data_IF_930455803623
#
_entry.id   IF_930455803623
#
_cell.length_a   1.000
_cell.length_b   1.000
_cell.length_c   1.000
_cell.angle_alpha   90.00
_cell.angle_beta   90.00
_cell.angle_gamma   90.00
#
_symmetry.space_group_name_H-M   'P 1'
#
loop_
_entity.id
_entity.type
_entity.pdbx_description
1 polymer ?
#
# COMPACT_ATOMS: atom_id res chain seq x y z
N UNK A 1 -16.16 7.80 15.15
CA UNK A 1 -14.79 8.71 15.61
C UNK A 1 -14.06 8.02 14.87
N UNK A 2 -13.30 8.29 14.02
CA UNK A 2 -12.47 8.22 12.91
C UNK A 2 -10.90 7.73 13.47
N UNK A 3 -10.56 6.31 14.18
CA UNK A 3 -8.96 5.98 14.43
C UNK A 3 -8.38 5.53 13.61
N UNK A 4 -7.58 6.35 12.57
CA UNK A 4 -6.26 5.74 12.06
C UNK A 4 -6.02 6.42 10.47
N UNK A 5 -6.48 7.73 10.59
CA UNK A 5 -5.91 8.38 9.66
C UNK A 5 -5.09 9.53 10.33
N UNK A 6 -3.67 9.54 9.99
CA UNK A 6 -2.84 10.90 10.27
C UNK A 6 -3.49 11.79 10.62
N UNK A 7 -2.84 12.85 11.21
CA UNK A 7 -3.66 14.06 12.23
C UNK A 7 -3.70 14.95 10.63
N UNK A 8 -2.66 14.68 9.88
CA UNK A 8 -2.57 15.87 8.80
C UNK A 8 -3.69 16.53 8.13
N UNK A 9 -4.92 15.67 7.59
CA UNK A 9 -6.30 16.62 7.63
C UNK A 9 -6.60 17.25 8.71
N UNK A 10 -6.48 17.06 9.96
CA UNK A 10 -7.45 17.90 10.45
C UNK A 10 -7.13 19.45 10.65
N UNK A 11 -5.41 19.55 10.11
CA UNK A 11 -5.06 20.57 9.75
C UNK A 11 -5.80 21.97 8.66
N UNK A 12 -6.23 21.04 7.82
CA UNK A 12 -6.64 21.80 6.51
C UNK A 12 -8.69 22.27 6.96
N UNK A 13 -9.02 21.92 8.16
CA UNK A 13 -10.31 22.59 8.13
C UNK A 13 -11.46 21.42 7.92
N UNK A 14 -11.36 20.12 7.00
CA UNK A 14 -12.25 19.61 6.35
C UNK A 14 -12.86 18.71 7.68
N UNK A 15 -14.25 18.96 7.97
CA UNK A 15 -15.43 18.71 9.13
C UNK A 15 -16.06 17.68 8.69
N UNK A 16 -15.89 17.32 7.20
CA UNK A 16 -16.52 15.99 6.80
C UNK A 16 -15.79 15.26 5.98
N UNK A 17 -15.12 14.21 7.33
CA UNK A 17 -14.41 13.16 6.66
C UNK A 17 -14.83 12.00 7.01
N UNK A 18 -14.99 10.96 5.54
CA UNK A 18 -15.45 9.69 5.77
C UNK A 18 -14.33 8.87 5.38
N UNK A 19 -13.99 7.81 5.94
CA UNK A 19 -12.95 7.03 5.92
C UNK A 19 -13.87 5.55 6.50
N UNK A 20 -12.74 4.32 5.43
CA UNK A 20 -13.54 3.02 5.98
C UNK A 20 -12.88 3.01 7.81
N UNK A 21 -13.43 2.16 8.35
CA UNK A 21 -13.22 1.74 10.13
C UNK A 21 -11.91 0.72 9.38
N UNK A 22 -11.43 -0.45 8.84
CA UNK A 22 -11.17 -1.74 9.21
C UNK A 22 -10.26 -1.50 8.02
N UNK A 23 -10.17 -1.83 6.52
CA UNK A 23 -9.57 -1.54 5.59
C UNK A 23 -9.01 -0.30 4.59
N UNK A 24 -8.16 0.23 4.94
CA UNK A 24 -8.14 1.33 3.56
C UNK A 24 -7.47 1.55 2.26
N UNK A 25 -8.56 0.95 1.75
CA UNK A 25 -8.20 0.43 0.26
C UNK A 25 -9.37 1.15 -0.52
N UNK A 26 -9.41 0.79 -1.68
CA UNK A 26 -10.69 1.64 -2.51
C UNK A 26 -11.89 0.41 -2.70
N UNK A 27 -11.88 -0.62 -2.13
CA UNK A 27 -12.64 -2.11 -2.26
C UNK A 27 -13.54 -1.22 -0.93
N UNK A 28 -13.23 -1.18 0.18
CA UNK A 28 -13.64 -0.92 1.36
C UNK A 28 -14.57 0.82 1.23
N UNK A 29 -13.81 1.83 0.58
CA UNK A 29 -13.91 2.93 -0.15
C UNK A 29 -15.36 2.88 -0.32
N UNK A 30 -15.62 1.78 -1.44
CA UNK A 30 -17.00 2.04 -2.29
C UNK A 30 -17.74 1.24 -1.44
N UNK A 31 -17.71 0.56 -0.13
CA UNK A 31 -18.35 -0.30 0.73
C UNK A 31 -19.56 0.88 1.43
N UNK A 32 -18.94 1.93 1.57
CA UNK A 32 -19.06 3.44 2.50
C UNK A 32 -20.85 3.15 1.82
N UNK A 33 -22.01 3.86 2.73
CA UNK A 33 -23.03 4.14 2.29
C UNK A 33 -22.94 5.27 1.13
N UNK A 34 -22.60 6.63 2.01
CA UNK A 34 -22.02 7.66 0.72
C UNK A 34 -21.45 7.68 -0.24
N UNK A 35 -20.85 6.60 -0.53
CA UNK A 35 -20.68 6.30 -2.27
C UNK A 35 -21.50 5.00 -2.79
N UNK A 36 -22.61 4.74 -2.16
CA UNK A 36 -23.29 4.15 -2.94
C UNK A 36 -24.42 4.71 -3.97
N UNK A 37 -25.02 4.55 -5.27
CA UNK A 37 -25.35 4.73 -6.09
C UNK A 37 -26.35 5.96 -6.01
N UNK A 38 -27.45 5.98 -4.67
CA UNK A 38 -28.48 6.97 -4.43
C UNK A 38 -27.74 7.90 -3.71
N UNK A 39 -26.71 8.14 -3.56
CA UNK A 39 -25.71 9.14 -2.89
C UNK A 39 -24.75 9.84 -4.07
N UNK A 40 -24.81 9.19 -4.91
CA UNK A 40 -23.57 9.46 -5.95
C UNK A 40 -24.25 10.02 -7.02
N UNK A 41 -24.71 9.52 -7.55
CA UNK A 41 -25.67 9.44 -8.95
C UNK A 41 -26.21 10.72 -9.64
N UNK A 42 -25.45 11.30 -10.57
CA UNK A 42 -25.08 12.84 -11.02
C UNK A 42 -24.43 13.89 -10.47
N UNK A 43 -23.68 13.08 -9.41
CA UNK A 43 -22.54 14.09 -8.14
C UNK A 43 -21.06 13.91 -9.46
N UNK A 44 -20.34 14.72 -9.39
CA UNK A 44 -18.76 15.19 -9.35
C UNK A 44 -18.08 15.22 -8.45
N UNK A 45 -17.38 13.93 -8.67
CA UNK A 45 -15.75 13.20 -7.80
C UNK A 45 -15.06 13.76 -8.43
N UNK A 46 -13.99 13.96 -7.73
CA UNK A 46 -12.48 14.27 -8.05
C UNK A 46 -11.33 13.09 -7.01
N UNK A 47 -10.80 12.63 -8.07
CA UNK A 47 -9.96 11.90 -7.24
C UNK A 47 -8.40 12.14 -7.28
N UNK A 48 -7.90 13.00 -6.32
CA UNK A 48 -6.20 13.35 -6.27
C UNK A 48 -5.74 12.04 -6.20
N UNK A 49 -4.66 11.67 -6.98
CA UNK A 49 -3.98 10.82 -7.04
C UNK A 49 -2.53 10.46 -7.68
N UNK A 50 -1.30 9.74 -7.24
CA UNK A 50 -0.71 10.06 -8.24
C UNK A 50 -0.61 9.10 -9.65
N UNK A 51 0.35 9.17 -10.71
CA UNK A 51 0.56 9.13 -11.90
C UNK A 51 0.29 7.56 -11.95
N UNK A 52 -0.68 7.13 -13.14
CA UNK A 52 -0.79 5.52 -12.74
C UNK A 52 -1.81 4.80 -11.88
N UNK A 53 -2.28 3.48 -11.59
CA UNK A 53 -2.90 2.74 -10.38
C UNK A 53 -3.82 2.10 -10.71
N UNK A 54 -4.88 1.94 -9.90
CA UNK A 54 -6.14 1.14 -10.36
C UNK A 54 -7.38 1.80 -10.52
N UNK A 55 -7.60 1.50 -11.89
CA UNK A 55 -9.22 2.55 -12.34
C UNK A 55 -10.37 1.78 -11.14
N UNK A 56 -10.51 0.79 -10.57
CA UNK A 56 -11.48 0.43 -9.47
C UNK A 56 -12.58 1.29 -9.09
N UNK A 57 -11.73 2.48 -8.00
CA UNK A 57 -12.64 3.25 -7.56
C UNK A 57 -13.34 4.41 -8.79
N UNK A 58 -12.93 4.78 -9.54
CA UNK A 58 -13.30 5.84 -10.49
C UNK A 58 -14.52 5.25 -11.46
N UNK A 59 -14.12 3.95 -11.76
CA UNK A 59 -14.58 2.78 -12.91
C UNK A 59 -16.37 2.66 -11.99
N UNK A 60 -16.19 2.06 -10.98
CA UNK A 60 -17.14 1.78 -9.71
C UNK A 60 -17.89 2.95 -9.93
N UNK A 61 -17.12 4.58 -9.41
CA UNK A 61 -18.33 5.66 -9.13
C UNK A 61 -18.91 5.65 -10.50
N UNK A 62 -18.68 5.22 -11.46
CA UNK A 62 -19.05 5.77 -13.20
C UNK A 62 -20.32 5.31 -13.00
N UNK A 63 -20.37 3.49 -12.87
CA UNK A 63 -21.36 3.04 -12.69
C UNK A 63 -22.14 3.29 -12.09
N UNK A 64 -22.34 4.09 -10.91
CA UNK A 64 -22.78 4.37 -10.21
C UNK A 64 -23.67 5.34 -10.62
N UNK A 65 -22.84 6.10 -11.37
CA UNK A 65 -23.76 7.54 -12.34
C UNK A 65 -22.79 8.86 -11.90
N UNK A 66 -22.06 8.48 -11.21
CA UNK A 66 -21.10 9.69 -10.42
C UNK A 66 -20.30 10.28 -12.10
N UNK A 67 -20.02 11.74 -12.04
CA UNK A 67 -19.03 12.26 -12.78
C UNK A 67 -17.34 12.30 -12.28
N UNK A 68 -16.67 11.51 -12.89
CA UNK A 68 -15.21 11.11 -12.23
C UNK A 68 -14.56 12.17 -13.11
N UNK A 69 -13.65 12.74 -12.22
CA UNK A 69 -12.55 13.66 -12.54
C UNK A 69 -11.12 13.07 -11.63
N UNK A 70 -9.94 13.29 -12.27
CA UNK A 70 -8.66 13.07 -11.78
C UNK A 70 -7.77 14.17 -11.76
N UNK A 71 -7.28 14.35 -10.72
CA UNK A 71 -5.86 15.17 -10.12
C UNK A 71 -5.07 14.39 -10.04
N UNK A 72 -3.72 14.74 -10.83
CA UNK A 72 -2.63 14.57 -10.25
C UNK A 72 -1.48 14.55 -9.96
N UNK A 73 -1.40 14.41 -8.44
CA UNK A 73 -0.64 15.36 -7.49
C UNK A 73 0.32 14.87 -7.39
N UNK A 74 1.25 13.94 -7.90
CA UNK A 74 2.25 13.59 -7.99
C UNK A 74 2.84 12.39 -8.47
N UNK A 75 3.93 11.91 -9.25
CA UNK A 75 4.45 11.18 -9.84
C UNK A 75 4.81 10.17 -8.75
N UNK A 76 5.24 8.69 -8.92
CA UNK A 76 5.56 7.44 -8.59
C UNK A 76 6.35 7.02 -9.66
N UNK A 77 7.87 7.03 -9.06
CA UNK A 77 8.99 6.41 -9.81
C UNK A 77 9.73 5.13 -9.00
N UNK A 78 9.94 4.79 -9.33
CA UNK A 78 11.48 3.70 -9.10
C UNK A 78 12.33 4.72 -8.38
N UNK A 79 13.34 4.46 -7.31
CA UNK A 79 14.57 5.17 -7.50
C UNK A 79 15.26 4.48 -8.53
N UNK A 80 16.48 5.39 -8.34
CA UNK A 80 17.79 5.03 -9.77
C UNK A 80 18.29 3.99 -9.12
N UNK A 81 18.45 3.73 -8.16
CA UNK A 81 19.67 2.79 -7.37
C UNK A 81 18.79 2.34 -6.50
N UNK A 82 19.24 0.63 -5.63
CA UNK A 82 19.24 -0.37 -5.19
C UNK A 82 20.44 -0.35 -4.17
N UNK A 83 21.75 0.48 -4.48
CA UNK A 83 22.92 0.34 -4.06
C UNK A 83 23.22 -0.06 -2.34
N UNK A 84 22.14 1.03 -1.76
CA UNK A 84 22.44 1.50 -0.43
C UNK A 84 21.41 -0.03 0.50
N UNK A 85 20.43 -0.41 -0.27
CA UNK A 85 20.04 -2.15 0.25
C UNK A 85 21.27 -3.07 -0.19
N UNK A 86 21.42 -3.16 -1.30
CA UNK A 86 22.61 -4.39 -1.47
C UNK A 86 23.43 -4.05 -0.43
N UNK A 87 24.01 -3.26 -0.34
CA UNK A 87 25.61 -2.90 0.73
C UNK A 87 24.68 -3.29 2.40
N UNK A 88 23.81 -3.41 2.75
CA UNK A 88 23.53 -3.62 4.13
C UNK A 88 22.49 -5.06 3.95
N UNK A 89 22.84 -5.97 3.08
CA UNK A 89 22.68 -7.18 2.34
C UNK A 89 23.71 -8.01 2.66
N UNK A 90 24.97 -7.13 2.12
CA UNK A 90 26.66 -7.65 1.65
C UNK A 90 26.94 -7.73 3.05
N UNK A 91 26.91 -6.28 4.02
CA UNK A 91 27.14 -6.34 5.36
C UNK A 91 26.48 -7.09 6.19
N UNK A 92 25.67 -7.52 6.34
CA UNK A 92 24.70 -8.61 7.07
C UNK A 92 23.91 -7.36 8.14
N UNK A 93 23.32 -6.62 7.83
CA UNK A 93 23.05 -5.46 8.26
C UNK A 93 21.64 -5.25 8.43
N UNK A 94 21.07 -5.96 7.63
CA UNK A 94 19.28 -5.93 7.50
C UNK A 94 18.59 -7.21 7.87
N UNK A 95 17.67 -7.55 8.59
CA UNK A 95 17.07 -8.39 9.40
C UNK A 95 15.97 -8.64 8.61
N UNK A 96 15.20 -7.43 7.86
CA UNK A 96 14.10 -7.42 7.84
C UNK A 96 13.56 -6.07 6.78
N UNK A 97 12.00 -6.78 6.11
CA UNK A 97 11.77 -5.55 5.17
C UNK A 97 10.80 -5.48 5.34
N UNK A 98 10.00 -3.91 5.61
CA UNK A 98 8.71 -3.87 5.16
C UNK A 98 7.80 -3.75 3.84
N UNK A 99 6.78 -4.07 3.08
CA UNK A 99 6.75 -3.49 1.98
C UNK A 99 5.15 -3.36 1.62
N UNK A 100 4.64 -1.48 1.53
CA UNK A 100 3.41 -1.52 1.85
C UNK A 100 2.48 -0.96 0.52
N UNK A 101 3.38 -1.72 -0.15
CA UNK A 101 2.73 -1.68 -2.17
C UNK A 101 3.51 -2.86 -2.70
N UNK A 102 2.18 -3.45 -3.63
CA UNK A 102 2.48 -3.85 -4.98
C UNK A 102 3.42 -3.38 -5.99
N UNK A 103 3.09 -2.30 -6.28
CA UNK A 103 4.14 -1.38 -7.11
C UNK A 103 5.56 -1.63 -6.40
N UNK A 104 5.95 -1.12 -5.28
CA UNK A 104 7.01 -0.94 -4.66
C UNK A 104 7.41 -2.15 -4.43
N UNK A 105 7.17 -3.43 -4.77
CA UNK A 105 7.62 -4.53 -4.29
C UNK A 105 8.50 -5.22 -6.06
N UNK A 106 7.44 -4.72 -6.74
CA UNK A 106 8.26 -4.79 -7.99
C UNK A 106 9.29 -4.39 -8.55
N UNK A 107 9.04 -2.89 -8.24
CA UNK A 107 10.29 -1.57 -8.45
C UNK A 107 11.13 -2.39 -7.78
N UNK A 108 11.21 -3.27 -6.44
CA UNK A 108 12.51 -3.17 -5.65
C UNK A 108 13.16 -4.65 -6.55
N UNK A 109 12.33 -5.40 -6.90
CA UNK A 109 12.69 -6.81 -7.15
C UNK A 109 13.49 -6.32 -8.80
N UNK A 110 12.75 -5.47 -9.53
CA UNK A 110 13.22 -5.10 -11.01
C UNK A 110 14.83 -4.21 -10.77
N UNK A 111 14.74 -3.60 -9.80
CA UNK A 111 16.07 -2.81 -9.51
C UNK A 111 17.41 -3.56 -8.78
N UNK A 112 17.01 -4.66 -8.22
CA UNK A 112 18.14 -5.72 -7.52
C UNK A 112 18.88 -6.69 -8.82
N UNK A 113 20.08 -6.80 -8.47
CA UNK A 113 20.64 -7.70 -9.53
C UNK A 113 20.67 -9.19 -8.60
N UNK A 114 21.47 -10.37 -9.60
CA UNK A 114 21.34 -11.38 -8.86
C UNK A 114 21.68 -11.97 -7.32
N UNK A 115 22.26 -11.63 -6.89
CA UNK A 115 23.12 -11.48 -5.42
C UNK A 115 21.74 -10.80 -4.71
N UNK A 116 21.79 -9.86 -4.75
CA UNK A 116 20.69 -9.60 -3.73
C UNK A 116 19.19 -9.55 -3.92
N UNK A 117 19.23 -10.08 -5.33
CA UNK A 117 17.34 -10.80 -4.88
C UNK A 117 17.15 -12.31 -4.62
N UNK A 118 19.24 -13.19 -4.52
CA UNK A 118 18.59 -14.07 -3.38
C UNK A 118 18.97 -13.96 -1.71
N UNK A 119 19.41 -13.02 -1.90
CA UNK A 119 19.28 -12.37 -0.23
C UNK A 119 18.12 -11.94 0.04
N UNK A 120 16.98 -11.24 -0.61
CA UNK A 120 15.82 -10.63 -0.39
C UNK A 120 14.71 -12.11 -0.54
N UNK A 121 15.12 -13.40 -1.66
CA UNK A 121 14.29 -14.45 -1.00
C UNK A 121 13.98 -15.44 0.49
N UNK A 122 15.24 -15.33 0.81
CA UNK A 122 14.81 -15.58 2.43
C UNK A 122 14.95 -14.14 3.34
N UNK A 123 15.29 -13.48 3.19
CA UNK A 123 14.80 -12.24 4.05
C UNK A 123 13.54 -12.21 4.54
N UNK A 124 13.27 -11.65 5.96
CA UNK A 124 11.51 -11.73 6.07
C UNK A 124 11.00 -10.27 5.60
N UNK A 125 10.03 -10.71 5.11
CA UNK A 125 9.37 -9.32 4.35
C UNK A 125 7.58 -9.15 5.46
N UNK A 126 7.97 -8.00 5.80
CA UNK A 126 6.13 -8.00 6.09
C UNK A 126 5.17 -6.88 5.64
N UNK A 127 4.20 -7.37 5.07
CA UNK A 127 3.05 -7.15 4.22
C UNK A 127 2.16 -6.79 4.76
N UNK A 128 1.41 -5.68 4.97
CA UNK A 128 0.10 -5.27 5.24
C UNK A 128 -1.26 -5.82 4.66
N UNK A 129 -0.96 -6.34 3.39
CA UNK A 129 -2.40 -6.92 2.55
C UNK A 129 -1.89 -8.44 2.14
N UNK A 130 -3.07 -9.16 1.69
CA UNK A 130 -2.84 -10.13 1.49
C UNK A 130 -2.30 -10.42 0.12
N UNK A 131 -2.68 -9.16 -1.06
CA UNK A 131 -2.72 -9.08 -2.44
C UNK A 131 -0.80 -8.78 -1.98
N UNK A 132 -0.75 -8.05 -1.43
CA UNK A 132 1.27 -8.05 -1.44
C UNK A 132 1.86 -9.04 -1.50
N UNK A 133 1.20 -9.98 -0.36
CA UNK A 133 2.07 -11.21 0.03
C UNK A 133 1.30 -12.45 -1.18
N UNK A 134 0.41 -12.76 -1.50
CA UNK A 134 0.60 -13.43 -3.04
C UNK A 134 1.60 -12.67 -3.89
N UNK A 135 1.79 -12.02 -4.15
CA UNK A 135 2.68 -11.36 -5.63
C UNK A 135 4.03 -11.81 -4.69
N UNK A 136 3.92 -11.72 -3.56
CA UNK A 136 5.58 -11.61 -2.82
C UNK A 136 5.89 -13.38 -2.86
N UNK A 137 5.01 -14.24 -2.61
CA UNK A 137 5.15 -15.30 -3.27
C UNK A 137 5.25 -15.87 -4.63
N UNK A 138 4.49 -14.71 -5.33
CA UNK A 138 4.56 -15.35 -7.19
C UNK A 138 6.40 -14.97 -7.09
N UNK A 139 7.25 -14.35 -6.42
CA UNK A 139 8.32 -13.47 -6.49
C UNK A 139 9.24 -14.18 -5.81
N UNK A 140 8.71 -15.31 -5.75
CA UNK A 140 9.41 -16.30 -4.79
C UNK A 140 10.41 -15.65 -3.45
N UNK A 141 9.37 -15.02 -2.92
CA UNK A 141 9.90 -14.93 -1.45
C UNK A 141 9.63 -15.72 -0.71
N UNK A 142 10.13 -16.75 0.17
CA UNK A 142 10.26 -17.39 1.10
C UNK A 142 9.63 -16.90 2.37
N UNK A 143 10.18 -16.10 2.88
CA UNK A 143 9.44 -15.70 4.13
C UNK A 143 8.70 -14.29 4.05
N UNK A 144 7.95 -14.62 4.11
CA UNK A 144 6.48 -13.94 3.70
C UNK A 144 5.27 -13.17 5.09
N UNK A 145 5.33 -12.39 5.71
CA UNK A 145 4.45 -12.47 6.74
C UNK A 145 3.59 -11.35 6.44
N UNK A 146 2.31 -11.85 6.42
CA UNK A 146 0.95 -11.01 6.65
C UNK A 146 1.02 -10.47 7.78
N UNK A 147 0.49 -9.30 7.80
CA UNK A 147 0.78 -8.47 9.07
C UNK A 147 -1.34 -7.80 9.04
N UNK A 148 -1.34 -7.71 10.01
CA UNK A 148 -2.92 -6.69 10.32
C UNK A 148 -2.71 -5.63 9.73
N UNK A 149 -3.70 -4.83 9.56
CA UNK A 149 -3.85 -3.61 8.24
C UNK A 149 -2.98 -2.05 9.04
N UNK A 150 -2.17 -1.45 8.02
CA UNK A 150 -1.83 -0.20 8.62
C UNK A 150 -0.29 -0.35 9.73
N UNK A 151 0.02 0.60 9.96
CA UNK A 151 1.55 0.34 11.10
C UNK A 151 1.36 -0.29 11.99
N UNK A 152 0.39 -0.12 13.08
CA UNK A 152 0.31 -0.95 13.96
C UNK A 152 0.38 -2.15 13.81
N UNK A 153 -0.32 -2.57 12.83
CA UNK A 153 -0.28 -4.51 12.43
C UNK A 153 1.46 -4.70 12.23
N UNK A 154 1.82 -3.46 11.05
CA UNK A 154 3.58 -4.10 11.28
C UNK A 154 4.34 -4.26 12.36
N UNK A 155 3.92 -2.89 13.21
CA UNK A 155 4.81 -2.72 14.73
C UNK A 155 4.22 -3.85 15.39
N UNK A 156 3.08 -4.64 15.74
CA UNK A 156 3.17 -5.84 16.49
C UNK A 156 3.62 -6.66 15.73
N UNK A 157 3.49 -6.78 14.39
CA UNK A 157 4.26 -8.26 13.93
C UNK A 157 5.54 -8.64 14.33
N UNK A 158 6.07 -7.31 13.73
CA UNK A 158 7.47 -7.13 14.25
C UNK A 158 7.95 -7.41 15.72
N UNK A 159 7.64 -6.61 16.64
CA UNK A 159 7.79 -7.08 18.09
C UNK A 159 7.31 -8.64 18.42
N UNK A 160 6.73 -9.25 17.82
CA UNK A 160 6.45 -10.57 18.06
C UNK A 160 7.06 -11.20 17.28
N UNK A 161 7.79 -11.01 16.43
CA UNK A 161 8.83 -11.97 15.53
C UNK A 161 9.71 -12.85 15.85
N UNK A 162 9.80 -13.73 15.23
CA UNK A 162 10.92 -14.60 16.38
C UNK A 162 12.33 -14.52 15.46
N UNK A 163 13.29 -13.74 15.83
CA UNK A 163 14.66 -13.11 15.16
C UNK A 163 15.63 -14.36 15.59
N UNK A 164 15.80 -15.31 15.88
CA UNK A 164 16.47 -16.49 16.17
C UNK A 164 16.49 -17.34 15.25
N UNK A 165 15.67 -17.44 14.10
CA UNK A 165 15.69 -18.17 12.92
C UNK A 165 16.39 -17.85 11.60
#
# INVERSE_FOLDING_TARGET
MVRGASPCWRRTGSENTLAPLERFDSEALLELPALQRPCVAGKRVVIFRGNGGRELLADSLRERGAEVDYVSCYQRSAPDSAAVLEALWRSEQLDALTVSSSEGLRNLVDLLDAPARASLRTTPVFVPHPRIAELAQKLGLQRVILTEPADAGIIAALNVYNWRS
#
